data_IF_410825755725
#
_entry.id   IF_410825755725
#
_cell.length_a   1.000
_cell.length_b   1.000
_cell.length_c   1.000
_cell.angle_alpha   90.00
_cell.angle_beta   90.00
_cell.angle_gamma   90.00
#
_symmetry.space_group_name_H-M   'P 1'
#
loop_
_entity.id
_entity.type
_entity.pdbx_description
1 polymer ?
#
# COMPACT_ATOMS: atom_id res chain seq x y z
N UNK A 1 -19.36 -13.37 -1.07
CA UNK A 1 -18.56 -12.38 -1.47
C UNK A 1 -18.42 -11.69 -2.94
N UNK A 2 -18.46 -10.47 -2.66
CA UNK A 2 -18.91 -9.75 -3.80
C UNK A 2 -17.66 -9.39 -4.61
N UNK A 3 -18.15 -9.74 -5.99
CA UNK A 3 -16.71 -9.89 -6.82
C UNK A 3 -15.75 -8.76 -6.89
N UNK A 4 -16.43 -7.34 -6.84
CA UNK A 4 -15.77 -6.71 -6.81
C UNK A 4 -16.47 -5.31 -5.96
N UNK A 5 -15.95 -5.06 -4.50
CA UNK A 5 -16.53 -4.27 -3.23
C UNK A 5 -16.00 -3.05 -3.95
N UNK A 6 -17.37 -2.46 -3.95
CA UNK A 6 -16.90 -0.66 -4.27
C UNK A 6 -16.92 0.43 -2.89
N UNK A 7 -16.50 -0.76 -1.63
CA UNK A 7 -16.47 0.25 0.00
C UNK A 7 -15.59 -1.22 0.71
N UNK A 8 -14.97 -0.32 1.29
CA UNK A 8 -14.14 -1.36 2.74
C UNK A 8 -14.75 -2.17 3.59
N UNK A 9 -15.18 -2.96 3.99
CA UNK A 9 -15.90 -3.59 5.07
C UNK A 9 -15.50 -3.26 6.48
N UNK A 10 -16.37 -3.09 6.99
CA UNK A 10 -15.74 -2.54 8.51
C UNK A 10 -14.90 -1.13 8.49
N UNK A 11 -15.28 -0.17 7.57
CA UNK A 11 -14.72 1.13 7.59
C UNK A 11 -16.03 1.74 7.18
N UNK A 12 -16.55 3.11 7.49
CA UNK A 12 -17.56 3.71 7.46
C UNK A 12 -17.24 5.16 7.36
N UNK A 13 -15.74 5.61 6.82
CA UNK A 13 -15.69 6.70 6.91
C UNK A 13 -15.18 7.06 5.07
N UNK A 14 -14.99 8.08 4.58
CA UNK A 14 -14.68 8.15 3.13
C UNK A 14 -13.11 8.04 2.36
N UNK A 15 -13.40 7.50 1.41
CA UNK A 15 -12.07 7.48 0.59
C UNK A 15 -10.92 8.72 0.93
N UNK A 16 -11.83 9.62 1.18
CA UNK A 16 -10.52 11.01 0.87
C UNK A 16 -10.10 10.99 2.89
N UNK A 17 -10.60 10.93 3.84
CA UNK A 17 -10.61 10.60 5.22
C UNK A 17 -9.67 8.90 5.57
N UNK A 18 -9.78 8.23 4.29
CA UNK A 18 -9.09 7.27 4.76
C UNK A 18 -7.52 7.09 3.78
N UNK A 19 -7.47 7.91 2.88
CA UNK A 19 -6.42 8.72 1.76
C UNK A 19 -5.46 9.22 3.15
N UNK A 20 -5.91 10.15 3.77
CA UNK A 20 -5.50 11.38 4.63
C UNK A 20 -4.95 10.09 5.66
N UNK A 21 -5.62 9.68 6.57
CA UNK A 21 -5.61 9.02 7.75
C UNK A 21 -4.20 7.74 7.38
N UNK A 22 -3.88 7.38 6.26
CA UNK A 22 -2.87 6.88 5.69
C UNK A 22 -1.82 7.31 5.31
N UNK A 23 -1.82 8.70 4.17
CA UNK A 23 -0.74 9.72 3.81
C UNK A 23 -0.07 10.03 5.43
N UNK A 24 -0.61 10.35 6.57
CA UNK A 24 -0.05 10.82 8.09
C UNK A 24 0.69 9.57 8.81
N UNK A 25 0.48 8.32 8.46
CA UNK A 25 1.24 7.27 8.57
C UNK A 25 2.83 7.74 9.03
N UNK A 26 3.74 7.68 9.80
CA UNK A 26 4.87 7.77 9.97
C UNK A 26 5.83 6.98 9.09
N UNK A 27 6.87 7.41 8.09
CA UNK A 27 7.21 6.97 6.74
C UNK A 27 7.46 5.01 6.52
N UNK A 28 7.83 4.62 7.68
CA UNK A 28 8.33 2.96 8.28
C UNK A 28 6.76 2.10 8.08
N UNK A 29 6.06 3.28 8.42
CA UNK A 29 4.28 2.64 8.64
C UNK A 29 3.95 2.45 7.53
N UNK A 30 4.01 4.05 6.45
CA UNK A 30 3.31 4.28 5.21
C UNK A 30 4.04 2.94 4.12
N UNK A 31 5.49 2.81 4.51
CA UNK A 31 5.94 2.02 3.62
C UNK A 31 5.63 0.21 3.83
N UNK A 32 5.58 0.22 5.18
CA UNK A 32 4.97 -1.28 5.97
C UNK A 32 3.23 -1.31 5.23
N UNK A 33 2.86 -0.07 4.95
CA UNK A 33 0.99 -0.66 4.38
C UNK A 33 1.19 -0.83 2.54
N UNK A 34 2.09 -0.06 2.12
CA UNK A 34 2.51 -0.02 1.05
C UNK A 34 3.01 -1.56 0.55
N UNK A 35 4.07 -2.22 1.18
CA UNK A 35 4.58 -3.19 1.20
C UNK A 35 2.88 -4.61 1.38
N UNK A 36 2.11 -4.47 2.31
CA UNK A 36 0.54 -5.00 2.06
C UNK A 36 0.21 -4.65 0.79
N UNK A 37 0.22 -3.86 0.36
CA UNK A 37 -1.02 -3.33 -0.78
C UNK A 37 0.09 -4.00 -2.21
N UNK A 38 1.12 -3.62 -2.20
CA UNK A 38 1.76 -4.38 -3.44
C UNK A 38 1.53 -6.12 -3.05
N UNK A 39 1.84 -6.54 -2.26
CA UNK A 39 1.65 -7.72 -2.35
C UNK A 39 0.04 -8.48 -2.62
N UNK A 40 -0.98 -8.00 -2.61
CA UNK A 40 -2.01 -8.11 -2.70
C UNK A 40 -2.54 -7.78 -4.45
N UNK A 41 -1.71 -6.78 -5.02
CA UNK A 41 -1.89 -6.28 -6.31
C UNK A 41 -1.43 -7.51 -7.01
N UNK A 42 -0.61 -8.15 -6.57
CA UNK A 42 0.67 -9.56 -6.98
C UNK A 42 0.17 -10.34 -6.85
N UNK A 43 -0.38 -10.84 -6.03
CA UNK A 43 -1.56 -12.37 -6.14
C UNK A 43 -2.61 -11.89 -6.86
N UNK A 44 -3.61 -11.01 -6.68
CA UNK A 44 -4.44 -10.68 -7.84
C UNK A 44 -4.07 -11.20 -9.45
N UNK A 45 -2.46 -10.23 -9.94
CA UNK A 45 -2.29 -10.36 -11.18
C UNK A 45 -1.81 -12.13 -11.17
N UNK A 46 -1.17 -12.64 -10.39
CA UNK A 46 -1.27 -14.09 -10.49
C UNK A 46 -2.45 -14.75 -10.79
N UNK A 47 -3.12 -14.89 -9.92
CA UNK A 47 -4.59 -15.43 -10.21
C UNK A 47 -5.10 -15.06 -11.43
N UNK A 48 -5.25 -13.91 -11.94
CA UNK A 48 -5.76 -13.28 -13.62
C UNK A 48 -5.02 -13.99 -14.25
N UNK A 49 -3.24 -14.49 -14.33
CA UNK A 49 -2.53 -15.02 -15.52
C UNK A 49 -2.84 -16.66 -15.38
N UNK A 50 -3.37 -17.23 -14.11
CA UNK A 50 -3.57 -18.45 -14.09
C UNK A 50 -5.06 -18.77 -15.14
N UNK A 51 -5.84 -17.71 -14.53
CA UNK A 51 -7.21 -17.66 -15.64
C UNK A 51 -7.05 -17.45 -16.83
N UNK A 52 -5.83 -17.38 -17.16
CA UNK A 52 -5.33 -17.06 -19.02
C UNK A 52 -6.14 -15.69 -19.22
N UNK A 53 -5.79 -14.91 -18.26
CA UNK A 53 -6.21 -13.15 -18.31
C UNK A 53 -5.07 -12.35 -18.41
N UNK A 54 -4.02 -12.73 -19.38
CA UNK A 54 -2.64 -12.18 -19.05
C UNK A 54 -2.64 -10.48 -19.18
N UNK A 55 -3.46 -9.82 -20.53
CA UNK A 55 -3.70 -8.39 -20.43
C UNK A 55 -3.84 -7.87 -19.19
N UNK A 56 -5.31 -8.48 -18.01
CA UNK A 56 -5.30 -8.34 -17.15
C UNK A 56 -4.35 -8.19 -16.06
N UNK A 57 -3.94 -9.36 -16.28
CA UNK A 57 -2.46 -9.27 -15.29
C UNK A 57 -1.21 -8.01 -15.05
N UNK A 58 -0.83 -8.01 -16.68
CA UNK A 58 -0.17 -7.07 -16.90
C UNK A 58 -0.38 -5.48 -16.58
N UNK A 59 -1.86 -5.38 -16.81
CA UNK A 59 -2.46 -4.24 -16.25
C UNK A 59 -2.22 -3.92 -14.17
N UNK A 60 -2.55 -5.27 -13.71
CA UNK A 60 -2.48 -4.97 -12.34
C UNK A 60 -0.75 -4.69 -11.87
N UNK A 61 0.19 -5.40 -12.62
CA UNK A 61 1.74 -5.78 -12.47
C UNK A 61 2.24 -4.33 -12.35
N UNK A 62 1.78 -3.44 -13.76
CA UNK A 62 1.50 -2.09 -14.01
C UNK A 62 1.48 -1.22 -12.76
N UNK A 63 0.45 -1.49 -11.72
CA UNK A 63 0.09 -0.54 -10.87
C UNK A 63 1.34 -1.24 -9.27
N UNK A 64 1.62 -2.30 -9.50
CA UNK A 64 2.14 -3.54 -8.25
C UNK A 64 3.39 -2.71 -8.12
N UNK A 65 3.74 -2.41 -9.08
CA UNK A 65 5.13 -1.77 -9.69
C UNK A 65 5.33 -0.53 -8.96
N UNK A 66 4.16 0.56 -9.79
CA UNK A 66 4.13 1.62 -9.13
C UNK A 66 4.10 1.87 -7.70
N UNK A 67 3.10 0.99 -6.94
CA UNK A 67 3.25 0.79 -5.50
C UNK A 67 4.53 0.69 -4.56
N UNK A 68 5.09 -0.78 -5.73
CA UNK A 68 6.68 -0.84 -5.20
C UNK A 68 7.38 0.08 -5.26
N UNK A 69 7.59 0.95 -6.27
CA UNK A 69 8.46 2.11 -6.31
C UNK A 69 8.35 3.07 -5.47
N UNK A 70 6.83 3.27 -5.18
CA UNK A 70 6.32 4.37 -4.15
C UNK A 70 6.88 3.79 -2.85
N UNK A 71 7.15 2.34 -2.36
CA UNK A 71 7.44 1.77 -1.00
C UNK A 71 8.42 2.69 -0.86
N UNK A 72 9.63 1.92 -1.54
CA UNK A 72 11.16 2.09 -2.08
C UNK A 72 11.42 3.49 -1.61
N UNK A 73 10.27 4.89 -2.25
CA UNK A 73 10.56 5.66 -2.00
C UNK A 73 10.29 6.51 -0.76
N UNK A 74 9.81 5.74 0.13
CA UNK A 74 9.35 6.15 1.43
C UNK A 74 9.92 5.52 2.19
N UNK A 75 10.34 4.50 2.06
CA UNK A 75 11.46 3.53 3.07
C UNK A 75 12.87 4.87 2.61
N UNK A 76 13.41 5.15 2.15
CA UNK A 76 14.40 6.49 2.09
C UNK A 76 13.57 7.89 2.26
N UNK A 77 12.43 8.41 2.31
CA UNK A 77 11.62 9.23 3.35
C UNK A 77 12.16 9.19 4.48
N UNK A 78 12.04 7.45 4.89
CA UNK A 78 11.84 7.11 6.66
C UNK A 78 13.37 7.32 7.12
N UNK A 79 14.29 6.88 6.50
CA UNK A 79 15.83 6.58 6.26
C UNK A 79 16.36 8.59 6.18
N UNK A 80 15.58 9.28 5.57
CA UNK A 80 16.61 10.80 5.56
C UNK A 80 15.95 11.69 7.40
N UNK A 81 14.49 11.32 7.03
CA UNK A 81 13.80 11.75 8.22
C UNK A 81 13.64 11.21 9.56
N UNK A 82 14.14 10.26 10.15
CA UNK A 82 14.42 9.29 10.86
C UNK A 82 15.43 10.11 12.37
N UNK A 83 16.30 10.96 11.82
CA UNK A 83 17.29 11.90 12.90
C UNK A 83 16.04 12.77 13.33
N UNK A 84 15.07 13.15 12.74
CA UNK A 84 14.01 14.37 13.50
C UNK A 84 12.78 13.17 14.05
N UNK A 85 12.58 11.87 14.22
CA UNK A 85 11.88 11.53 14.96
C UNK A 85 11.88 10.68 16.03
N UNK A 86 13.22 10.97 16.98
CA UNK A 86 13.26 10.30 17.93
C UNK A 86 12.56 9.80 18.88
N UNK A 87 11.03 11.48 18.93
CA UNK A 87 10.62 10.95 19.66
C UNK A 87 9.58 10.09 20.17
N UNK A 88 9.03 9.76 18.37
CA UNK A 88 8.29 9.18 18.07
C UNK A 88 8.68 7.78 18.37
N UNK A 89 9.71 7.39 17.36
CA UNK A 89 10.28 6.13 17.89
C UNK A 89 10.64 5.59 19.29
N UNK A 90 10.37 6.21 20.38
CA UNK A 90 10.86 6.08 21.32
C UNK A 90 9.45 5.87 22.19
N UNK A 91 8.30 6.16 21.44
CA UNK A 91 7.10 6.05 21.86
C UNK A 91 6.78 4.32 21.53
N UNK A 92 7.46 4.15 20.55
CA UNK A 92 6.83 2.78 20.11
C UNK A 92 7.27 1.94 20.77
N UNK A 93 7.73 1.93 21.77
CA UNK A 93 8.47 0.88 23.07
C UNK A 93 7.21 0.98 23.85
#
# INVERSE_FOLDING_TARGET
>A
MKKHPVIIEGYDGTFEELGRKVGELRYDKLAEFLLHLENELARQAIADKKRGRPKLANLIEGVELTVKDGKIKTERLFEFCKAFMQEELNNDK
#
